data_IF_737944996788
#
_entry.id   IF_737944996788
#
_cell.length_a   1.000
_cell.length_b   1.000
_cell.length_c   1.000
_cell.angle_alpha   90.00
_cell.angle_beta   90.00
_cell.angle_gamma   90.00
#
_symmetry.space_group_name_H-M   'P 1'
#
loop_
_entity.id
_entity.type
_entity.pdbx_description
1 polymer ?
#
# COMPACT_ATOMS: atom_id res chain seq x y z
N UNK A 1 -2.19 13.73 26.65
CA UNK A 1 -0.73 13.71 26.65
C UNK A 1 -0.01 13.95 25.27
N UNK A 2 1.10 15.16 24.92
CA UNK A 2 1.54 15.22 24.28
C UNK A 2 2.52 14.32 23.91
N UNK A 3 2.08 13.30 22.53
CA UNK A 3 3.16 12.70 21.69
C UNK A 3 4.54 13.48 21.61
N UNK A 4 5.68 12.88 22.58
CA UNK A 4 7.31 13.18 21.69
C UNK A 4 7.23 12.70 20.22
N UNK A 5 7.43 13.58 19.50
CA UNK A 5 8.15 13.29 18.34
C UNK A 5 9.44 13.19 18.58
N UNK A 6 9.89 11.73 18.46
CA UNK A 6 11.34 11.86 18.57
C UNK A 6 12.04 11.31 17.15
N UNK A 7 12.44 12.12 16.86
CA UNK A 7 12.96 11.78 15.61
C UNK A 7 14.72 11.31 15.47
N UNK A 8 15.20 9.54 15.40
CA UNK A 8 16.01 8.88 15.54
C UNK A 8 16.73 9.00 13.81
N UNK A 9 17.51 10.12 13.67
CA UNK A 9 18.32 9.60 12.38
C UNK A 9 19.53 8.40 12.39
N UNK A 10 19.57 7.42 11.43
CA UNK A 10 20.37 6.72 11.84
C UNK A 10 21.22 7.28 10.47
N UNK A 11 21.96 7.75 11.48
CA UNK A 11 23.73 8.89 10.49
C UNK A 11 24.12 7.08 10.14
N UNK A 12 24.64 6.23 10.38
CA UNK A 12 25.28 5.16 10.15
C UNK A 12 25.11 4.31 8.69
N UNK A 13 23.75 4.29 8.37
CA UNK A 13 23.10 3.33 7.53
C UNK A 13 23.70 4.84 6.03
N UNK A 14 25.09 4.50 5.44
CA UNK A 14 24.87 4.27 3.83
C UNK A 14 24.89 3.60 2.47
N UNK A 15 24.08 3.75 2.06
CA UNK A 15 23.74 2.89 0.88
C UNK A 15 24.26 1.88 -0.28
N UNK A 16 25.48 1.08 -0.25
CA UNK A 16 26.00 0.37 -0.87
C UNK A 16 25.94 1.12 -3.04
N UNK A 17 27.07 1.45 -3.32
CA UNK A 17 26.89 2.10 -4.74
C UNK A 17 26.19 0.68 -5.52
N UNK A 18 25.20 1.02 -6.42
CA UNK A 18 24.97 2.11 -6.89
C UNK A 18 23.59 2.38 -5.87
N UNK A 19 23.36 1.68 -5.32
CA UNK A 19 21.89 2.55 -4.59
C UNK A 19 21.66 3.80 -3.44
N UNK A 20 23.12 4.48 -3.70
CA UNK A 20 23.45 5.37 -2.76
C UNK A 20 22.62 6.69 -3.98
N UNK A 21 22.28 6.24 -5.32
CA UNK A 21 21.38 7.35 -5.74
C UNK A 21 20.47 7.10 -6.34
N UNK A 22 19.34 7.97 -5.66
CA UNK A 22 17.56 7.67 -5.20
C UNK A 22 17.01 7.24 -6.70
N UNK A 23 17.10 7.87 -7.93
CA UNK A 23 16.68 7.00 -8.93
C UNK A 23 17.27 5.53 -9.29
N UNK A 24 18.21 5.27 -9.02
CA UNK A 24 18.75 4.09 -9.27
C UNK A 24 18.64 2.71 -8.49
N UNK A 25 18.62 3.65 -7.34
CA UNK A 25 18.15 2.90 -5.60
C UNK A 25 16.58 2.61 -6.19
N UNK A 26 15.66 3.30 -6.95
CA UNK A 26 14.01 3.32 -6.76
C UNK A 26 14.11 2.23 -8.12
N UNK A 27 14.85 2.31 -9.20
CA UNK A 27 14.87 0.87 -10.35
C UNK A 27 14.88 -0.33 -9.93
N UNK A 28 16.55 -0.19 -9.11
CA UNK A 28 17.00 -1.58 -8.63
C UNK A 28 15.95 -2.35 -7.25
N UNK A 29 15.59 -1.30 -6.67
CA UNK A 29 14.82 -1.68 -5.75
C UNK A 29 13.52 -3.40 -6.77
N UNK A 30 12.93 -2.44 -7.59
CA UNK A 30 12.07 -3.22 -8.72
C UNK A 30 12.58 -3.97 -9.06
N UNK A 31 13.69 -5.13 -9.31
CA UNK A 31 14.45 -6.09 -9.52
C UNK A 31 14.03 -7.09 -9.39
N UNK A 32 13.70 -8.05 -9.03
CA UNK A 32 13.49 -9.20 -8.44
C UNK A 32 15.27 -10.04 -8.41
N UNK A 33 16.27 -9.45 -8.49
CA UNK A 33 17.14 -10.07 -8.06
C UNK A 33 16.95 -10.41 -6.53
N UNK A 34 16.62 -10.12 -5.69
CA UNK A 34 16.46 -10.06 -4.12
C UNK A 34 15.32 -11.17 -4.07
N UNK A 35 14.76 -11.71 -5.23
CA UNK A 35 13.39 -13.09 -5.21
C UNK A 35 13.89 -13.96 -5.73
N UNK A 36 15.40 -14.43 -5.90
CA UNK A 36 15.84 -16.03 -6.34
C UNK A 36 16.69 -16.45 -5.21
N UNK A 37 16.01 -15.67 -3.97
CA UNK A 37 16.06 -16.59 -2.71
C UNK A 37 15.79 -17.79 -2.43
N UNK A 38 16.23 -18.72 -2.48
CA UNK A 38 15.69 -20.03 -1.61
C UNK A 38 14.59 -20.45 -0.29
N UNK A 39 14.62 -19.38 0.06
CA UNK A 39 14.10 -18.53 1.17
C UNK A 39 12.60 -18.60 1.02
N UNK A 40 11.99 -17.91 -0.42
CA UNK A 40 11.12 -17.57 -0.35
C UNK A 40 10.12 -19.23 -0.87
N UNK A 41 10.85 -19.97 -1.55
CA UNK A 41 10.17 -21.07 -2.08
C UNK A 41 9.95 -22.13 -1.09
N UNK A 42 10.52 -21.99 0.08
CA UNK A 42 10.85 -22.76 1.36
C UNK A 42 9.57 -22.36 1.89
N UNK A 43 9.16 -21.40 2.09
CA UNK A 43 7.84 -20.57 2.36
C UNK A 43 6.24 -21.06 1.83
N UNK A 44 6.71 -21.59 0.73
CA UNK A 44 5.31 -22.33 -0.22
C UNK A 44 4.87 -23.17 0.19
N UNK A 45 5.53 -24.00 1.69
CA UNK A 45 4.62 -25.06 2.41
C UNK A 45 3.22 -24.02 3.74
N UNK A 46 3.76 -23.48 3.93
CA UNK A 46 2.69 -22.23 4.66
C UNK A 46 1.64 -21.06 4.33
N UNK A 47 1.82 -21.53 2.56
CA UNK A 47 1.19 -20.03 2.16
C UNK A 47 -0.16 -20.80 1.69
N UNK A 48 -1.24 -19.40 1.56
CA UNK A 48 -2.65 -19.70 1.37
C UNK A 48 -3.25 -18.42 0.80
N UNK A 49 -4.24 -18.37 0.46
CA UNK A 49 -4.45 -17.25 -0.43
C UNK A 49 -6.19 -17.69 -0.27
N UNK A 50 -7.02 -16.23 0.23
CA UNK A 50 -8.48 -16.74 0.15
C UNK A 50 -8.93 -15.12 -0.46
N UNK A 51 -10.02 -14.99 -0.67
CA UNK A 51 -10.79 -13.94 -0.97
C UNK A 51 -11.53 -13.30 -0.12
N UNK A 52 -11.24 -11.85 0.37
CA UNK A 52 -12.08 -11.50 1.75
C UNK A 52 -12.88 -10.47 0.59
N UNK A 53 -14.51 -10.74 1.61
CA UNK A 53 -15.79 -10.44 0.82
C UNK A 53 -16.10 -9.12 1.62
N UNK A 54 -15.90 -7.35 1.85
CA UNK A 54 -16.16 -6.30 2.40
C UNK A 54 -17.44 -6.48 2.18
N UNK A 55 -18.06 -5.70 3.53
CA UNK A 55 -19.62 -5.48 4.01
C UNK A 55 -20.64 -4.91 2.26
N UNK A 56 -19.46 -3.93 1.90
CA UNK A 56 -20.13 -3.46 0.54
C UNK A 56 -20.38 -4.10 -0.80
N UNK A 57 -19.52 -5.72 -0.44
CA UNK A 57 -19.81 -6.60 -1.91
C UNK A 57 -18.35 -6.84 -2.21
N UNK A 58 -17.43 -5.43 -1.83
CA UNK A 58 -15.73 -5.23 -2.60
C UNK A 58 -15.25 -6.41 -1.97
N UNK A 59 -14.04 -7.30 -2.96
CA UNK A 59 -13.21 -8.38 -2.65
C UNK A 59 -12.27 -7.33 -2.54
N UNK A 60 -10.91 -8.40 -1.92
CA UNK A 60 -9.50 -7.67 -1.59
C UNK A 60 -9.19 -9.71 -1.51
N UNK A 61 -8.02 -9.50 -2.18
CA UNK A 61 -7.18 -10.44 -1.65
C UNK A 61 -6.09 -10.80 -0.84
N UNK A 62 -6.19 -11.98 0.09
CA UNK A 62 -5.65 -12.30 1.01
C UNK A 62 -4.40 -13.11 0.89
N UNK A 63 -3.33 -13.04 1.04
CA UNK A 63 -2.07 -14.24 0.77
C UNK A 63 -1.39 -13.95 2.26
N UNK A 64 -1.55 -15.16 2.47
CA UNK A 64 -0.99 -15.72 4.00
C UNK A 64 -0.03 -16.69 4.03
N UNK A 65 0.91 -16.71 5.03
CA UNK A 65 1.96 -17.48 5.46
C UNK A 65 1.98 -17.51 6.83
N UNK A 66 1.37 -18.62 7.24
CA UNK A 66 1.00 -18.47 9.04
C UNK A 66 1.60 -20.23 9.45
N UNK A 67 2.12 -20.41 10.36
CA UNK A 67 2.72 -21.42 11.49
C UNK A 67 2.19 -21.15 12.51
N UNK A 68 1.55 -22.34 13.30
CA UNK A 68 0.37 -22.55 14.21
C UNK A 68 1.38 -22.00 15.04
N UNK A 69 2.81 -22.26 15.64
CA UNK A 69 3.65 -21.97 16.58
C UNK A 69 4.25 -20.14 16.89
N UNK A 70 3.82 -19.41 15.63
CA UNK A 70 3.81 -18.47 15.69
C UNK A 70 2.80 -17.39 16.73
N UNK A 71 2.94 -16.42 17.37
CA UNK A 71 2.13 -15.76 18.26
C UNK A 71 1.90 -14.37 17.97
N UNK A 72 2.33 -14.05 17.02
CA UNK A 72 3.01 -12.78 16.47
C UNK A 72 2.21 -12.19 14.90
N UNK A 73 1.31 -11.38 14.50
CA UNK A 73 0.67 -11.22 13.10
C UNK A 73 1.31 -9.73 12.67
N UNK A 74 1.62 -10.46 11.40
CA UNK A 74 2.29 -9.11 10.62
C UNK A 74 1.07 -8.81 8.79
N UNK A 75 0.35 -7.40 9.33
CA UNK A 75 -0.32 -7.11 8.29
C UNK A 75 0.58 -6.69 7.09
N UNK A 76 0.72 -6.69 6.11
CA UNK A 76 1.44 -5.57 4.85
C UNK A 76 0.67 -5.33 3.85
N UNK A 77 0.73 -3.81 3.49
CA UNK A 77 0.23 -3.36 2.42
C UNK A 77 1.03 -2.69 1.53
N UNK A 78 0.77 -3.15 0.00
CA UNK A 78 1.81 -2.73 -1.05
C UNK A 78 1.43 -1.50 -1.25
N UNK A 79 2.42 -0.58 -1.46
CA UNK A 79 2.14 0.43 -2.41
C UNK A 79 1.37 0.50 -3.56
N UNK A 80 1.27 1.80 -4.33
CA UNK A 80 0.18 1.99 -5.29
C UNK A 80 0.83 1.12 -6.31
N UNK A 81 -0.42 0.51 -7.06
CA UNK A 81 -0.19 -0.22 -8.55
C UNK A 81 0.55 -1.70 -7.82
N UNK A 82 0.99 -1.90 -6.62
CA UNK A 82 1.69 -2.90 -6.70
C UNK A 82 0.96 -4.09 -6.04
N UNK A 83 1.40 -5.56 -5.65
CA UNK A 83 1.00 -6.94 -4.89
C UNK A 83 1.63 -7.28 -4.33
N UNK A 84 1.41 -8.15 -3.55
CA UNK A 84 1.44 -8.99 -2.05
C UNK A 84 3.43 -9.42 -2.73
N UNK A 85 3.39 -9.83 -4.39
CA UNK A 85 5.01 -10.63 -4.51
C UNK A 85 5.90 -9.65 -4.84
N UNK A 86 5.49 -8.27 -4.32
CA UNK A 86 6.59 -7.18 -5.10
C UNK A 86 7.72 -7.54 -3.88
N UNK A 87 9.40 -7.47 -4.74
CA UNK A 87 10.44 -7.60 -4.24
C UNK A 87 10.12 -6.96 -2.71
N UNK A 88 9.75 -5.68 -2.44
CA UNK A 88 9.71 -4.92 -0.83
C UNK A 88 8.84 -6.07 -0.11
N UNK A 89 7.45 -6.51 -0.17
CA UNK A 89 6.85 -7.68 0.35
C UNK A 89 7.53 -9.00 0.48
N UNK A 90 7.92 -9.39 -0.49
CA UNK A 90 8.51 -10.81 -0.12
C UNK A 90 9.62 -10.81 0.37
N UNK A 91 10.33 -9.84 0.95
CA UNK A 91 11.58 -9.38 1.60
C UNK A 91 11.15 -9.40 3.03
N UNK A 92 9.93 -8.43 3.20
CA UNK A 92 9.67 -8.46 4.99
C UNK A 92 8.58 -9.85 4.94
N UNK A 93 8.56 -10.26 3.85
CA UNK A 93 7.38 -11.83 4.06
C UNK A 93 8.90 -13.06 4.89
N UNK A 94 9.75 -12.83 4.35
CA UNK A 94 10.76 -14.09 4.44
C UNK A 94 12.13 -13.88 5.68
N UNK A 95 11.95 -12.38 5.92
CA UNK A 95 12.75 -11.53 7.16
C UNK A 95 11.59 -11.61 8.56
N UNK A 96 10.91 -11.23 8.61
CA UNK A 96 9.66 -11.35 9.71
C UNK A 96 9.27 -12.80 9.59
N UNK A 97 8.84 -13.75 8.90
CA UNK A 97 8.54 -15.11 9.57
C UNK A 97 9.71 -15.40 9.54
N UNK A 98 10.56 -16.15 9.53
CA UNK A 98 12.03 -15.96 10.08
C UNK A 98 11.93 -16.00 11.68
N UNK A 99 11.66 -14.58 11.94
CA UNK A 99 11.29 -14.07 13.67
C UNK A 99 10.00 -14.30 14.26
N UNK A 100 9.32 -15.42 13.68
CA UNK A 100 8.25 -15.70 14.23
C UNK A 100 6.94 -14.87 14.13
N UNK A 101 6.63 -14.21 13.11
CA UNK A 101 5.86 -13.71 12.76
C UNK A 101 4.88 -14.26 11.69
N UNK A 102 3.57 -14.65 11.70
CA UNK A 102 2.61 -15.21 10.95
C UNK A 102 2.77 -13.83 9.95
N UNK A 103 2.46 -13.72 8.45
CA UNK A 103 2.73 -12.76 7.37
C UNK A 103 1.44 -12.89 6.78
N UNK A 104 0.51 -11.42 6.79
CA UNK A 104 -0.83 -11.36 6.13
C UNK A 104 -0.71 -10.18 4.84
N UNK A 105 -0.61 -10.73 3.77
CA UNK A 105 -0.07 -9.77 3.14
C UNK A 105 -1.54 -8.95 2.31
N UNK A 106 -2.28 -8.37 1.63
CA UNK A 106 -3.41 -7.80 1.82
C UNK A 106 -3.62 -6.95 0.52
N UNK A 107 -4.08 -7.28 -0.91
CA UNK A 107 -3.98 -6.70 -2.11
C UNK A 107 -5.16 -5.99 -2.09
N UNK A 108 -5.07 -4.57 -2.12
CA UNK A 108 -6.19 -3.70 -2.46
C UNK A 108 -6.77 -3.67 -3.39
N UNK A 109 -7.84 -3.09 -4.10
CA UNK A 109 -9.20 -2.93 -5.25
C UNK A 109 -7.99 -2.75 -6.64
N UNK A 110 -8.03 -3.25 -7.47
CA UNK A 110 -6.91 -3.05 -8.62
C UNK A 110 -5.81 -3.43 -8.17
N UNK A 111 -4.83 -4.06 -7.24
CA UNK A 111 -3.86 -4.35 -7.00
C UNK A 111 -3.53 -5.84 -7.28
N UNK A 112 -2.92 -6.45 -7.96
CA UNK A 112 -2.52 -7.93 -8.33
C UNK A 112 -3.85 -8.32 -8.83
N UNK A 113 -3.83 -9.49 -8.13
CA UNK A 113 -5.28 -10.32 -8.82
C UNK A 113 -6.49 -9.94 -8.26
N UNK A 114 -6.46 -8.86 -7.68
CA UNK A 114 -7.85 -8.28 -7.11
C UNK A 114 -8.35 -7.60 -8.54
N UNK A 115 -7.79 -7.57 -9.68
CA UNK A 115 -8.35 -6.28 -10.76
C UNK A 115 -9.93 -7.15 -11.44
N UNK A 116 -9.67 -8.43 -11.46
CA UNK A 116 -10.95 -9.31 -11.86
C UNK A 116 -12.03 -9.37 -10.99
N UNK A 117 -11.59 -8.67 -9.84
CA UNK A 117 -12.94 -9.24 -8.71
C UNK A 117 -13.90 -8.45 -8.72
N UNK A 118 -13.56 -6.85 -8.65
CA UNK A 118 -14.64 -5.80 -8.67
C UNK A 118 -14.81 -5.00 -10.43
N UNK A 119 -16.06 -4.74 -10.06
CA UNK A 119 -16.10 -3.35 -11.07
C UNK A 119 -15.74 -2.31 -10.65
N UNK A 120 -16.10 -1.80 -9.31
CA UNK A 120 -15.37 -0.96 -8.51
C UNK A 120 -14.29 -0.73 -8.63
N UNK A 121 -13.63 0.39 -9.23
CA UNK A 121 -12.15 1.18 -9.06
C UNK A 121 -11.51 1.31 -7.96
N UNK A 122 -10.23 0.90 -7.99
CA UNK A 122 -9.20 1.47 -6.51
C UNK A 122 -9.77 3.47 -6.81
N UNK A 123 -9.39 3.80 -5.40
CA UNK A 123 -9.51 4.93 -4.97
C UNK A 123 -8.66 5.14 -3.61
N UNK A 124 -7.80 6.61 -3.01
CA UNK A 124 -7.42 6.69 -2.08
C UNK A 124 -8.07 6.56 -0.69
N UNK A 125 -9.14 6.52 -0.67
CA UNK A 125 -9.81 6.51 0.55
C UNK A 125 -10.76 4.76 1.05
N UNK A 126 -10.09 4.14 -0.01
CA UNK A 126 -10.53 2.37 0.63
C UNK A 126 -9.43 1.70 1.50
N UNK A 127 -9.10 2.98 2.26
CA UNK A 127 -7.73 2.62 3.59
C UNK A 127 -9.45 1.53 4.73
N UNK A 128 -10.82 1.92 4.97
CA UNK A 128 -11.50 1.13 5.74
C UNK A 128 -11.68 -0.20 5.25
N UNK A 129 -11.86 -0.69 3.97
CA UNK A 129 -11.80 -1.76 3.40
C UNK A 129 -11.18 -2.79 3.37
N UNK A 130 -9.52 -2.15 4.00
CA UNK A 130 -8.41 -2.83 4.44
C UNK A 130 -8.80 -3.43 5.76
N UNK A 131 -9.03 -2.25 6.79
CA UNK A 131 -9.58 -2.28 7.75
C UNK A 131 -10.16 -3.50 8.33
N UNK A 132 -11.31 -3.67 7.98
CA UNK A 132 -12.55 -4.39 7.91
C UNK A 132 -11.88 -5.96 7.09
N UNK A 133 -11.21 -5.84 6.49
CA UNK A 133 -10.23 -7.22 6.19
C UNK A 133 -8.96 -7.57 7.39
N UNK A 134 -8.43 -6.23 8.32
CA UNK A 134 -7.50 -6.34 9.27
C UNK A 134 -8.81 -7.27 10.55
N UNK A 135 -9.34 -6.61 10.92
CA UNK A 135 -9.77 -7.03 11.96
C UNK A 135 -10.54 -8.00 12.00
N UNK A 136 -11.18 -8.76 10.89
CA UNK A 136 -11.59 -9.84 10.79
C UNK A 136 -10.41 -11.07 10.87
N UNK A 137 -9.07 -10.86 10.79
CA UNK A 137 -7.81 -11.73 11.28
C UNK A 137 -7.80 -11.81 12.54
N UNK A 138 -7.77 -10.25 13.46
CA UNK A 138 -7.95 -10.52 14.72
C UNK A 138 -8.38 -10.84 15.73
N UNK A 139 -8.32 -12.08 16.18
CA UNK A 139 -9.35 -13.17 16.69
C UNK A 139 -8.78 -13.16 18.44
N UNK A 140 -7.68 -12.81 18.37
CA UNK A 140 -7.33 -12.68 20.67
C UNK A 140 -6.82 -11.68 20.82
N UNK A 141 -6.80 -10.83 21.96
CA UNK A 141 -6.52 -9.37 22.27
C UNK A 141 -4.86 -10.22 22.96
N UNK A 142 -4.48 -11.17 23.22
CA UNK A 142 -3.23 -11.93 23.62
C UNK A 142 -2.13 -12.06 22.69
N UNK A 143 -2.34 -12.04 21.18
CA UNK A 143 -1.91 -12.12 20.30
C UNK A 143 -1.36 -10.99 19.60
N UNK A 144 0.31 -10.87 19.44
CA UNK A 144 0.25 -9.28 19.21
C UNK A 144 0.47 -9.12 17.61
N UNK A 145 -0.28 -8.13 17.20
CA UNK A 145 -0.51 -7.74 15.69
C UNK A 145 0.24 -6.30 15.76
N UNK A 146 0.31 -6.25 14.44
CA UNK A 146 1.46 -5.19 13.91
C UNK A 146 1.06 -5.24 12.26
N UNK A 147 1.02 -3.65 11.66
CA UNK A 147 0.58 -3.30 10.34
C UNK A 147 1.73 -1.91 9.66
N UNK A 148 2.54 -2.91 8.68
CA UNK A 148 3.19 -2.15 7.71
C UNK A 148 2.29 -1.63 6.61
N UNK A 149 3.31 -0.57 6.12
CA UNK A 149 2.48 -0.37 4.88
C UNK A 149 3.61 0.73 4.40
N UNK A 150 3.47 0.19 2.67
CA UNK A 150 4.03 1.09 1.74
C UNK A 150 4.09 1.80 0.94
N UNK A 151 4.18 3.14 0.80
CA UNK A 151 4.47 3.97 -0.15
C UNK A 151 2.72 4.75 0.42
N UNK A 152 1.78 4.34 -0.61
CA UNK A 152 0.62 4.50 -0.38
C UNK A 152 -0.25 3.54 0.45
N UNK A 153 0.42 2.35 0.51
CA UNK A 153 0.10 1.18 1.22
C UNK A 153 0.22 2.16 2.86
N UNK A 154 1.09 2.84 3.09
CA UNK A 154 1.84 3.44 4.65
C UNK A 154 1.05 4.72 4.81
N UNK A 155 0.30 5.44 3.39
CA UNK A 155 -0.77 6.24 3.89
C UNK A 155 -2.06 5.56 4.55
N UNK A 156 -2.28 4.20 4.05
CA UNK A 156 -3.57 3.65 4.65
C UNK A 156 -2.89 3.51 5.94
N UNK A 157 -1.74 2.92 6.33
CA UNK A 157 -1.45 2.19 7.04
C UNK A 157 -1.36 3.29 8.64
N UNK A 158 -1.55 4.60 7.95
CA UNK A 158 -1.61 5.48 9.07
C UNK A 158 -3.07 5.97 9.61
N UNK A 159 -3.65 5.98 7.93
CA UNK A 159 -5.18 6.13 7.85
C UNK A 159 -6.30 5.40 8.91
N UNK A 160 -5.37 3.69 8.48
CA UNK A 160 -5.89 2.66 9.44
C UNK A 160 -6.17 2.80 11.23
N UNK A 161 -4.50 3.52 11.00
CA UNK A 161 -4.33 3.86 12.86
C UNK A 161 -5.00 5.10 13.72
N UNK A 162 -5.99 5.85 12.59
CA UNK A 162 -6.69 6.66 13.50
C UNK A 162 -8.31 5.27 13.54
N UNK A 163 -8.62 4.41 13.09
CA UNK A 163 -9.67 3.58 12.98
C UNK A 163 -9.63 2.52 14.51
N UNK A 164 -10.99 2.21 14.55
CA UNK A 164 -11.35 1.78 16.35
C UNK A 164 -10.74 0.29 15.86
N UNK A 165 -9.89 -0.66 14.93
CA UNK A 165 -9.11 -1.62 14.63
C UNK A 165 -7.72 -1.29 15.32
N UNK A 166 -7.09 -0.02 14.92
CA UNK A 166 -5.90 0.05 15.47
C UNK A 166 -5.86 -0.11 16.94
N UNK A 167 -6.93 -0.06 17.51
CA UNK A 167 -6.66 -0.15 19.56
C UNK A 167 -6.15 -1.72 19.77
N UNK A 168 -6.31 -2.82 18.86
CA UNK A 168 -5.74 -3.77 18.84
C UNK A 168 -4.25 -4.07 18.04
N UNK A 169 -4.33 -3.49 17.54
CA UNK A 169 -2.51 -3.02 16.61
C UNK A 169 -1.61 -2.95 17.50
N UNK A 170 -0.09 -3.72 18.28
CA UNK A 170 0.55 -3.02 18.60
C UNK A 170 1.29 -1.92 18.53
N UNK A 171 1.70 -1.68 17.04
CA UNK A 171 2.33 -0.70 16.49
C UNK A 171 2.12 -0.93 14.56
N UNK A 172 2.41 0.34 14.10
CA UNK A 172 2.52 0.75 12.93
C UNK A 172 3.51 1.13 12.33
N UNK A 173 4.14 0.55 11.30
CA UNK A 173 5.08 1.14 10.49
C UNK A 173 4.45 1.58 8.89
N UNK A 174 4.95 2.75 8.25
CA UNK A 174 4.82 3.18 7.38
C UNK A 174 6.35 3.80 6.44
N UNK A 175 6.34 2.92 5.81
CA UNK A 175 7.35 3.31 5.04
C UNK A 175 7.38 3.89 3.96
N UNK A 176 8.17 5.41 3.91
CA UNK A 176 7.88 6.31 2.61
C UNK A 176 6.26 6.67 2.58
N UNK A 177 5.82 6.62 3.51
CA UNK A 177 4.35 6.89 2.89
C UNK A 177 4.56 8.25 2.15
N UNK A 178 3.46 8.10 1.22
CA UNK A 178 2.29 9.06 0.44
C UNK A 178 1.87 9.87 1.52
N UNK A 179 2.37 11.12 2.29
CA UNK A 179 1.90 11.84 3.01
C UNK A 179 1.09 12.99 2.04
N UNK A 180 1.59 13.53 1.44
CA UNK A 180 1.19 14.47 0.11
C UNK A 180 0.98 14.15 -1.26
N UNK A 181 -0.61 13.91 -1.45
CA UNK A 181 0.17 13.22 -3.21
C UNK A 181 0.36 14.55 -4.29
N UNK A 182 -0.12 15.87 -3.69
CA UNK A 182 -0.02 16.92 -4.92
C UNK A 182 1.23 17.04 -5.07
N UNK A 183 2.09 17.09 -3.87
CA UNK A 183 3.74 17.26 -3.70
C UNK A 183 4.61 16.00 -4.46
N UNK A 184 4.28 14.69 -3.92
CA UNK A 184 4.72 13.93 -4.54
C UNK A 184 4.48 13.90 -5.95
N UNK A 185 3.52 13.58 -6.75
CA UNK A 185 3.35 14.06 -8.34
C UNK A 185 4.27 14.45 -8.72
N UNK A 186 4.32 16.30 -8.43
CA UNK A 186 5.54 16.70 -8.82
C UNK A 186 6.19 16.48 -8.92
N UNK A 187 7.33 16.06 -7.99
CA UNK A 187 8.08 15.16 -7.75
C UNK A 187 8.19 14.02 -8.79
N UNK A 188 7.32 13.01 -8.98
CA UNK A 188 7.32 12.14 -9.81
C UNK A 188 7.31 12.78 -11.42
N UNK A 189 7.74 13.27 -11.85
CA UNK A 189 7.96 13.92 -13.26
C UNK A 189 9.00 12.97 -14.00
N UNK A 190 10.07 12.45 -13.53
CA UNK A 190 10.56 11.48 -14.32
C UNK A 190 10.02 10.88 -15.41
N UNK A 191 10.50 11.07 -16.75
CA UNK A 191 10.11 10.26 -17.91
C UNK A 191 10.03 8.55 -17.40
N UNK A 192 10.69 7.95 -16.97
CA UNK A 192 10.32 6.34 -16.59
C UNK A 192 9.52 6.31 -15.53
N UNK A 193 9.25 7.20 -14.31
CA UNK A 193 8.45 7.57 -13.48
C UNK A 193 6.66 7.00 -14.42
N UNK A 194 6.53 8.24 -15.59
CA UNK A 194 5.72 8.64 -15.80
C UNK A 194 5.19 7.07 -16.48
N UNK A 195 5.83 7.22 -17.49
CA UNK A 195 5.87 5.58 -18.64
C UNK A 195 5.38 4.67 -17.62
N UNK A 196 6.07 4.30 -16.36
CA UNK A 196 5.85 2.69 -15.46
C UNK A 196 4.37 2.91 -15.25
N UNK A 197 3.67 3.74 -14.88
CA UNK A 197 2.56 4.44 -13.90
C UNK A 197 1.53 4.39 -15.05
N UNK A 198 1.90 4.97 -16.62
CA UNK A 198 0.89 5.18 -17.10
C UNK A 198 0.70 3.54 -18.07
N UNK A 199 1.80 3.13 -17.70
CA UNK A 199 1.48 1.35 -18.49
C UNK A 199 0.72 0.80 -17.91
N UNK A 200 1.05 0.58 -16.57
CA UNK A 200 -0.07 0.30 -15.19
C UNK A 200 -1.40 0.63 -15.37
N UNK A 201 -1.64 1.90 -15.33
CA UNK A 201 -3.31 2.81 -15.39
C UNK A 201 -3.85 2.44 -16.83
N UNK A 202 -3.28 1.90 -17.65
CA UNK A 202 -4.09 1.80 -19.02
C UNK A 202 -4.13 0.47 -18.97
N UNK A 203 -3.31 -0.69 -18.32
CA UNK A 203 -3.39 -1.86 -18.40
C UNK A 203 -5.09 -2.11 -17.14
N UNK A 204 -4.90 -1.58 -16.59
CA UNK A 204 -6.10 -1.49 -15.67
C UNK A 204 -7.75 -1.20 -16.25
N UNK A 205 -7.62 -0.05 -17.18
CA UNK A 205 -8.34 0.94 -17.38
C UNK A 205 -9.29 -0.16 -18.85
N UNK A 206 -7.88 -0.65 -19.53
CA UNK A 206 -8.82 -1.53 -20.57
C UNK A 206 -9.15 -3.38 -20.33
N UNK A 207 -8.81 -3.49 -19.09
CA UNK A 207 -9.24 -4.35 -18.54
C UNK A 207 -10.74 -4.45 -18.10
N UNK A 208 -10.97 -2.70 -17.35
CA UNK A 208 -12.34 -2.79 -16.58
C UNK A 208 -13.34 -2.34 -17.70
N UNK A 209 -12.67 -1.43 -18.98
CA UNK A 209 -13.90 -1.34 -19.92
C UNK A 209 -13.88 -2.45 -20.97
N UNK A 210 -13.44 -3.53 -21.23
CA UNK A 210 -13.05 -4.85 -21.74
C UNK A 210 -14.22 -5.58 -20.78
N UNK A 211 -14.38 -6.02 -19.62
CA UNK A 211 -15.37 -6.60 -19.17
C UNK A 211 -16.28 -5.78 -18.23
N UNK A 212 -16.82 -4.69 -17.97
CA UNK A 212 -17.31 -3.59 -17.66
C UNK A 212 -17.79 -2.43 -19.06
N UNK A 213 -18.50 -2.52 -19.69
CA UNK A 213 -18.80 -1.95 -20.64
C UNK A 213 -19.35 -0.47 -20.67
N UNK A 214 -19.70 -0.24 -19.45
CA UNK A 214 -20.66 0.83 -19.12
C UNK A 214 -19.18 2.26 -19.03
N UNK A 215 -17.56 1.71 -18.19
CA UNK A 215 -17.00 2.68 -18.30
C UNK A 215 -15.95 2.79 -19.95
N UNK A 216 -15.79 4.53 -20.09
CA UNK A 216 -15.59 4.44 -20.95
C UNK A 216 -14.15 5.67 -20.31
N UNK A 217 -13.03 4.90 -20.88
CA UNK A 217 -11.36 5.52 -20.44
C UNK A 217 -10.53 6.05 -21.60
N UNK A 218 -11.15 5.81 -22.26
CA UNK A 218 -10.86 6.43 -23.60
C UNK A 218 -10.03 8.07 -24.11
N UNK A 219 -11.29 8.84 -23.67
CA UNK A 219 -10.71 9.98 -22.69
C UNK A 219 -9.25 9.94 -21.77
N UNK A 220 -9.59 8.90 -21.06
CA UNK A 220 -8.70 8.89 -19.76
C UNK A 220 -7.58 8.95 -20.57
N UNK A 221 -7.01 7.34 -21.06
CA UNK A 221 -6.04 7.26 -21.42
C UNK A 221 -5.40 8.54 -22.66
N UNK A 222 -6.03 9.48 -22.92
CA UNK A 222 -5.24 10.20 -23.86
C UNK A 222 -4.87 11.13 -23.09
N UNK A 223 -5.24 11.46 -21.67
CA UNK A 223 -4.48 12.55 -21.08
C UNK A 223 -2.94 12.11 -20.88
N UNK A 224 -2.10 13.38 -20.87
CA UNK A 224 -0.62 13.16 -20.73
C UNK A 224 -0.15 13.27 -19.16
N UNK A 225 -0.61 13.93 -18.01
CA UNK A 225 -0.42 13.82 -16.66
C UNK A 225 -1.15 12.80 -15.40
N UNK A 226 -0.71 12.58 -14.93
CA UNK A 226 -1.64 11.53 -13.94
C UNK A 226 -2.89 12.15 -13.12
N UNK A 227 -2.43 13.74 -12.87
CA UNK A 227 -3.62 14.74 -12.54
C UNK A 227 -4.63 14.54 -13.38
N UNK A 228 -4.26 14.98 -14.43
CA UNK A 228 -5.60 14.69 -15.34
C UNK A 228 -6.15 13.96 -15.66
N UNK A 229 -5.78 12.64 -15.92
CA UNK A 229 -6.02 11.21 -15.31
C UNK A 229 -6.64 11.19 -14.49
N UNK A 230 -6.72 11.48 -13.60
CA UNK A 230 -7.25 11.09 -11.98
C UNK A 230 -8.95 12.46 -12.05
N UNK A 231 -8.15 13.26 -12.49
CA UNK A 231 -9.42 14.19 -12.58
C UNK A 231 -10.72 13.85 -13.74
N UNK A 232 -10.08 13.58 -14.84
CA UNK A 232 -11.07 12.73 -16.10
C UNK A 232 -11.98 11.40 -15.25
N UNK A 233 -11.19 10.84 -13.92
CA UNK A 233 -11.92 9.38 -13.97
C UNK A 233 -13.06 10.06 -12.27
N UNK A 234 -12.25 10.84 -12.07
CA UNK A 234 -13.59 11.57 -10.71
C UNK A 234 -14.91 11.29 -10.60
N UNK A 235 -15.65 12.27 -12.00
CA UNK A 235 -16.93 12.12 -12.30
C UNK A 235 -17.78 10.29 -12.38
N UNK A 236 -16.37 9.53 -12.55
CA UNK A 236 -17.25 8.42 -12.80
C UNK A 236 -16.82 7.59 -11.09
N UNK A 237 -15.91 7.67 -10.49
CA UNK A 237 -15.60 7.04 -9.52
C UNK A 237 -16.00 7.28 -7.92
N UNK A 238 -15.79 9.23 -8.38
CA UNK A 238 -16.05 9.57 -6.87
C UNK A 238 -17.11 10.68 -7.33
N UNK A 239 -17.89 10.70 -7.17
CA UNK A 239 -18.73 11.85 -7.74
C UNK A 239 -19.09 12.90 -6.46
N UNK A 240 -18.98 12.78 -5.13
CA UNK A 240 -18.79 13.09 -4.19
C UNK A 240 -17.71 14.09 -4.39
N UNK A 241 -16.87 14.36 -5.07
CA UNK A 241 -15.60 15.51 -4.61
C UNK A 241 -15.85 16.20 -6.10
N UNK A 242 -15.66 18.26 -6.04
CA UNK A 242 -16.13 18.94 -6.78
C UNK A 242 -15.08 19.29 -7.69
N UNK A 243 -13.72 18.75 -7.37
CA UNK A 243 -12.43 18.95 -7.68
C UNK A 243 -11.48 17.88 -7.04
N UNK A 244 -10.47 17.78 -8.25
CA UNK A 244 -8.90 17.08 -7.65
C UNK A 244 -8.63 17.57 -6.52
N UNK A 245 -8.46 18.96 -6.12
CA UNK A 245 -7.63 19.12 -5.06
C UNK A 245 -8.57 18.65 -3.86
N UNK A 246 -9.75 18.84 -3.79
CA UNK A 246 -10.28 18.31 -2.77
C UNK A 246 -10.70 17.10 -2.41
N UNK A 247 -10.16 16.09 -3.75
CA UNK A 247 -9.59 14.70 -3.43
C UNK A 247 -8.52 14.28 -2.83
N UNK A 248 -7.51 15.02 -3.51
CA UNK A 248 -6.02 14.87 -2.71
C UNK A 248 -5.80 15.18 -1.46
N UNK A 249 -6.68 16.48 -1.23
CA UNK A 249 -6.82 17.20 0.60
C UNK A 249 -7.44 16.22 1.28
N UNK A 250 -8.03 15.18 0.75
CA UNK A 250 -9.08 13.99 1.66
C UNK A 250 -8.28 13.18 2.19
N UNK A 251 -7.04 12.71 1.74
CA UNK A 251 -6.55 11.55 1.71
C UNK A 251 -5.20 11.87 2.72
N UNK A 252 -4.37 13.59 2.51
CA UNK A 252 -3.17 14.37 2.85
C UNK A 252 -3.30 13.38 4.15
N UNK A 253 -1.84 12.86 4.78
CA UNK A 253 -1.51 12.81 6.19
C UNK A 253 -0.61 14.23 6.98
N UNK A 254 -2.17 14.75 7.86
CA UNK A 254 -1.56 16.40 8.21
C UNK A 254 -1.77 15.65 9.53
N UNK A 255 -1.03 16.94 10.35
CA UNK A 255 -1.06 16.85 12.05
C UNK A 255 -2.39 16.48 12.66
N UNK A 256 -3.75 16.73 11.86
CA UNK A 256 -4.99 16.55 12.39
C UNK A 256 -4.85 14.94 12.66
N UNK A 257 -4.62 14.69 11.10
CA UNK A 257 -4.52 13.13 11.21
C UNK A 257 -3.58 12.19 12.43
N UNK A 258 -2.65 12.33 12.44
CA UNK A 258 -1.45 12.32 12.93
C UNK A 258 -1.80 11.89 14.67
N UNK A 259 -2.54 13.03 15.08
CA UNK A 259 -3.14 13.43 16.65
C UNK A 259 -3.97 12.27 16.86
N UNK A 260 -4.86 11.52 15.69
CA UNK A 260 -6.02 11.02 15.99
C UNK A 260 -5.19 9.68 15.91
N UNK A 261 -3.60 8.93 15.92
CA UNK A 261 -3.31 7.65 15.73
C UNK A 261 -3.69 7.15 16.99
N UNK A 262 -4.76 5.68 17.35
CA UNK A 262 -4.85 4.88 18.43
C UNK A 262 -4.11 4.13 18.77
N UNK A 263 -2.87 3.78 18.13
CA UNK A 263 -1.75 3.64 18.90
C UNK A 263 -0.50 4.17 18.22
N UNK A 264 0.72 3.66 18.34
CA UNK A 264 2.48 4.27 18.31
C UNK A 264 2.74 3.78 16.64
N UNK A 265 2.91 5.29 15.87
CA UNK A 265 3.49 4.67 14.46
C UNK A 265 4.83 5.49 14.23
N UNK A 266 5.52 4.05 13.48
CA UNK A 266 6.93 4.50 13.42
C UNK A 266 6.27 4.95 11.90
N UNK A 267 7.49 5.90 11.65
CA UNK A 267 7.73 6.63 10.08
C UNK A 267 8.71 6.52 9.31
N UNK A 268 9.16 5.81 8.39
CA UNK A 268 10.57 5.50 7.94
C UNK A 268 10.90 6.24 6.41
N UNK A 269 11.67 6.91 6.91
CA UNK A 269 11.80 8.41 5.06
C UNK A 269 13.34 8.17 4.71
N UNK A 270 13.51 8.27 3.73
CA UNK A 270 15.00 8.83 3.15
C UNK A 270 15.18 9.88 2.95
N UNK A 271 15.92 11.12 2.89
CA UNK A 271 15.77 12.39 2.93
C UNK A 271 15.86 12.57 1.95
N UNK A 272 16.10 11.78 0.41
CA UNK A 272 16.21 11.59 -0.73
C UNK A 272 14.92 10.66 -1.55
N UNK A 273 14.10 10.38 -0.70
CA UNK A 273 12.55 10.41 -1.07
C UNK A 273 11.68 11.11 -2.01
N UNK A 274 11.74 10.55 -3.34
CA UNK A 274 11.37 11.49 -4.08
C UNK A 274 10.14 11.90 -3.99
#
# INVERSE_FOLDING_TARGET
>A
MTSKQSYNFYKDFTPPFPFNRPNIATILSKLRIRLLRKDVEQLSKFYSTEIFTCGNGIRLSVHKNVKAEHKKTLFLIPGYLSHHETSYMLSSLVEFFQRGWNIIRINPVDHGDTLPLNKDMYHALQHDLVAECIDSYIKDDNQNYALMGFSFGGNYALRIGTLDVAAKIKKIVAISPMIDHEYSIDRMQSPIFKKYYREKWQKTFRYKQENWPDYKFDEVLEKETFTEMTASLMPAILPEFTNIKEYFDSYKITNKVTAQLKTAATLITAENDP
#
